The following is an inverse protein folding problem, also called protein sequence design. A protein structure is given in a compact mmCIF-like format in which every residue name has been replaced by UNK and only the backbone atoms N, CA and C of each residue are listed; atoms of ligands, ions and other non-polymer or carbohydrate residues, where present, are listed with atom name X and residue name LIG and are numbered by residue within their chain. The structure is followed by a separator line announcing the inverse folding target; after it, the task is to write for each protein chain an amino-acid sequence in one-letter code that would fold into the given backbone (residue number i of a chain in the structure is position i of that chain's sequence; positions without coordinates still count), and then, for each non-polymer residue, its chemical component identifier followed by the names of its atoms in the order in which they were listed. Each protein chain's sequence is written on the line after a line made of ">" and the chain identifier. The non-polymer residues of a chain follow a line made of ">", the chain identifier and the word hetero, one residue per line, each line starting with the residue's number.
data_IF_116821572913
#
_entry.id   IF_116821572913
#
_cell.length_a   1.000
_cell.length_b   1.000
_cell.length_c   1.000
_cell.angle_alpha   90.00
_cell.angle_beta   90.00
_cell.angle_gamma   90.00
#
_symmetry.space_group_name_H-M   'P 1'
#
loop_
_entity.id
_entity.type
_entity.pdbx_description
1 polymer ?
#
# COMPACT_ATOMS: atom_id res chain seq x y z
N UNK A 1 -23.68 -41.27 -8.61
CA UNK A 1 -22.85 -41.03 -7.10
C UNK A 1 -21.27 -41.94 -7.31
N UNK A 2 -20.95 -43.15 -7.60
CA UNK A 2 -19.96 -43.38 -7.82
C UNK A 2 -18.46 -42.83 -8.94
N UNK A 3 -19.54 -42.28 -10.03
CA UNK A 3 -18.34 -41.47 -11.38
C UNK A 3 -18.50 -40.06 -10.54
N UNK A 4 -18.71 -39.48 -9.54
CA UNK A 4 -18.23 -38.00 -8.65
C UNK A 4 -16.70 -38.02 -8.12
N UNK A 5 -17.10 -39.24 -7.45
CA UNK A 5 -15.65 -40.15 -6.50
C UNK A 5 -14.48 -39.94 -7.81
N UNK A 6 -15.05 -40.58 -8.62
CA UNK A 6 -13.55 -40.74 -9.84
C UNK A 6 -13.22 -39.56 -10.71
N UNK A 7 -13.86 -38.38 -10.17
CA UNK A 7 -13.65 -37.19 -10.76
C UNK A 7 -12.68 -36.05 -8.98
N UNK A 8 -12.98 -36.71 -8.40
CA UNK A 8 -11.96 -36.25 -7.28
C UNK A 8 -10.67 -37.16 -7.16
N UNK A 9 -10.65 -38.05 -8.21
CA UNK A 9 -9.19 -38.68 -8.44
C UNK A 9 -8.41 -38.36 -9.64
N UNK A 10 -9.13 -37.08 -10.41
CA UNK A 10 -8.10 -36.51 -10.84
C UNK A 10 -7.81 -35.54 -10.31
N UNK A 11 -7.85 -35.07 -9.16
CA UNK A 11 -6.64 -33.95 -8.24
C UNK A 11 -5.75 -34.95 -8.26
N UNK A 12 -5.76 -36.02 -8.19
CA UNK A 12 -4.22 -36.93 -8.39
C UNK A 12 -3.35 -36.39 -9.63
N UNK A 13 -3.89 -36.29 -10.68
CA UNK A 13 -3.47 -35.61 -11.90
C UNK A 13 -2.54 -34.12 -11.71
N UNK A 14 -3.50 -33.22 -11.59
CA UNK A 14 -3.08 -32.02 -10.75
C UNK A 14 -2.04 -31.76 -10.00
N UNK A 15 -2.27 -32.09 -8.87
CA UNK A 15 -1.32 -32.50 -7.81
C UNK A 15 -0.13 -32.69 -7.93
N UNK A 16 0.00 -34.30 -8.80
CA UNK A 16 1.07 -34.97 -9.42
C UNK A 16 2.10 -33.96 -10.17
N UNK A 17 1.78 -32.98 -11.23
CA UNK A 17 1.94 -32.02 -12.42
C UNK A 17 2.51 -30.92 -11.29
N UNK A 18 2.23 -30.67 -10.40
CA UNK A 18 2.93 -29.61 -9.61
C UNK A 18 3.85 -30.25 -8.56
N UNK A 19 3.99 -31.69 -8.35
CA UNK A 19 5.08 -32.26 -7.28
C UNK A 19 6.48 -32.21 -7.87
N UNK A 20 6.53 -32.07 -8.88
CA UNK A 20 7.80 -32.50 -9.58
C UNK A 20 8.78 -31.20 -9.78
N UNK A 21 8.81 -30.33 -9.91
CA UNK A 21 10.08 -28.67 -10.16
C UNK A 21 9.34 -27.70 -10.45
N UNK A 22 7.49 -27.27 -10.17
CA UNK A 22 7.62 -25.86 -10.12
C UNK A 22 7.37 -25.16 -8.63
N UNK A 23 6.81 -25.90 -7.59
CA UNK A 23 6.08 -25.23 -6.47
C UNK A 23 6.94 -24.96 -5.86
N UNK A 24 8.08 -25.09 -5.48
CA UNK A 24 9.34 -24.84 -4.77
C UNK A 24 9.98 -23.74 -4.85
N UNK A 25 9.80 -23.34 -6.34
CA UNK A 25 10.17 -22.18 -6.90
C UNK A 25 9.06 -20.68 -6.73
N UNK A 26 7.89 -21.41 -7.15
CA UNK A 26 6.73 -20.36 -6.95
C UNK A 26 6.76 -19.30 -5.61
N UNK A 27 7.15 -20.14 -4.50
CA UNK A 27 7.13 -20.15 -2.91
C UNK A 27 8.01 -19.32 -2.27
N UNK A 28 9.21 -19.60 -3.06
CA UNK A 28 10.38 -18.99 -2.84
C UNK A 28 10.20 -17.72 -4.12
N UNK A 29 9.65 -17.54 -4.95
CA UNK A 29 9.85 -16.49 -5.61
C UNK A 29 8.72 -15.30 -5.36
N UNK A 30 8.12 -15.73 -4.48
CA UNK A 30 6.52 -15.33 -3.84
C UNK A 30 6.77 -14.14 -2.58
N UNK A 31 7.88 -15.40 -1.82
CA UNK A 31 8.72 -14.82 -0.56
C UNK A 31 9.59 -14.21 -1.00
N UNK A 32 10.12 -13.95 -1.86
CA UNK A 32 11.09 -13.01 -2.46
C UNK A 32 10.19 -11.80 -2.78
N UNK A 33 9.31 -11.79 -3.68
CA UNK A 33 8.50 -10.68 -3.95
C UNK A 33 7.97 -9.81 -3.08
N UNK A 34 7.53 -10.82 -2.16
CA UNK A 34 6.81 -10.28 -1.23
C UNK A 34 7.65 -9.52 0.18
N UNK A 35 8.66 -10.36 0.25
CA UNK A 35 9.88 -9.32 0.80
C UNK A 35 10.26 -7.79 -0.24
N UNK A 36 10.57 -8.64 -1.38
CA UNK A 36 11.18 -6.97 -2.51
C UNK A 36 9.66 -5.93 -2.31
N UNK A 37 8.61 -6.33 -2.35
CA UNK A 37 7.78 -5.39 -1.95
C UNK A 37 7.44 -5.04 -0.56
N UNK A 38 7.98 -5.55 -0.23
CA UNK A 38 8.20 -5.00 1.96
C UNK A 38 8.76 -4.20 1.63
N UNK A 39 10.23 -4.51 1.50
CA UNK A 39 11.60 -3.72 1.35
C UNK A 39 11.12 -2.72 0.07
N UNK A 40 10.26 -2.27 -0.76
CA UNK A 40 10.33 -1.37 -1.68
C UNK A 40 9.99 0.05 -0.65
N UNK A 41 11.33 0.66 -0.34
CA UNK A 41 11.30 1.73 0.38
C UNK A 41 9.87 3.14 0.05
N UNK A 42 9.41 2.98 -0.74
CA UNK A 42 8.49 3.77 -1.48
C UNK A 42 7.42 3.82 -1.04
N UNK A 43 6.78 2.73 -0.45
CA UNK A 43 5.22 2.95 -0.03
C UNK A 43 5.17 3.44 1.76
N UNK A 44 6.28 3.05 2.51
CA UNK A 44 6.62 3.00 4.01
C UNK A 44 7.01 4.29 4.24
N UNK A 45 7.55 4.60 3.61
CA UNK A 45 8.32 6.25 3.80
C UNK A 45 7.13 6.80 3.89
N UNK A 46 7.04 6.60 2.56
CA UNK A 46 5.85 8.16 2.73
C UNK A 46 4.51 8.29 3.23
N UNK A 47 3.99 7.50 3.97
CA UNK A 47 2.68 7.71 4.71
C UNK A 47 3.48 7.89 6.39
N UNK A 48 4.58 8.21 7.05
CA UNK A 48 4.79 8.04 8.10
C UNK A 48 5.44 9.08 7.96
N UNK A 49 5.15 10.36 8.40
CA UNK A 49 6.14 11.87 8.59
C UNK A 49 5.53 12.46 10.02
N UNK A 50 5.91 11.89 10.94
CA UNK A 50 5.86 12.12 12.41
C UNK A 50 7.14 11.85 13.61
N UNK A 51 8.43 12.10 13.74
CA UNK A 51 9.31 10.95 14.51
C UNK A 51 8.69 10.10 15.58
N UNK A 52 7.56 10.48 15.84
CA UNK A 52 6.78 9.62 16.85
C UNK A 52 6.59 8.37 16.81
N UNK A 53 5.14 8.49 15.47
CA UNK A 53 4.61 7.80 15.07
C UNK A 53 5.59 7.16 13.58
N UNK A 54 6.26 7.25 13.35
CA UNK A 54 7.17 6.80 12.37
C UNK A 54 8.02 5.78 13.35
N UNK A 55 8.00 5.46 14.08
CA UNK A 55 8.64 4.01 14.48
C UNK A 55 7.57 2.86 14.65
N UNK A 56 6.24 3.15 15.25
CA UNK A 56 5.16 2.48 15.40
C UNK A 56 4.40 1.97 13.91
N UNK A 57 4.51 2.79 13.21
CA UNK A 57 4.44 2.79 11.68
C UNK A 57 5.01 1.26 11.40
N UNK A 58 6.44 1.62 11.53
CA UNK A 58 7.50 0.43 11.19
C UNK A 58 7.52 -0.45 11.83
N UNK A 59 7.51 -0.66 13.10
CA UNK A 59 7.55 -1.70 14.11
C UNK A 59 6.03 -2.25 13.24
N UNK A 60 5.18 -1.88 13.09
CA UNK A 60 3.58 -2.44 12.83
C UNK A 60 4.06 -3.14 11.39
N UNK A 61 4.58 -2.47 10.23
CA UNK A 61 5.04 -3.05 8.99
C UNK A 61 5.52 -4.50 9.10
N UNK A 62 6.73 -4.28 9.89
CA UNK A 62 7.48 -5.33 9.71
C UNK A 62 6.92 -6.28 10.56
N UNK A 63 6.03 -6.31 11.77
CA UNK A 63 5.78 -7.17 12.40
C UNK A 63 4.62 -7.79 11.52
N UNK A 64 3.76 -6.97 10.21
CA UNK A 64 2.66 -7.60 9.53
C UNK A 64 3.73 -8.34 8.23
N UNK A 65 4.22 -7.95 8.31
CA UNK A 65 6.04 -9.05 6.77
C UNK A 65 6.29 -10.13 7.70
N UNK A 66 6.96 -9.60 8.74
CA UNK A 66 7.22 -11.60 9.57
C UNK A 66 5.95 -12.53 9.43
N UNK A 67 5.13 -11.90 10.20
CA UNK A 67 3.57 -12.66 10.74
C UNK A 67 3.27 -13.09 9.30
N UNK A 68 3.64 -12.66 7.78
CA UNK A 68 2.95 -13.14 6.68
C UNK A 68 3.77 -14.25 5.94
N UNK A 69 4.95 -13.98 6.29
CA UNK A 69 6.39 -15.03 6.03
C UNK A 69 6.25 -16.10 6.50
N UNK A 70 5.64 -16.16 8.17
CA UNK A 70 5.45 -17.20 8.99
C UNK A 70 4.15 -18.32 8.27
N UNK A 71 3.14 -17.16 8.14
CA UNK A 71 1.57 -18.16 7.34
C UNK A 71 2.51 -18.57 5.98
N UNK A 72 3.02 -18.04 5.40
CA UNK A 72 3.75 -18.60 3.99
C UNK A 72 4.24 -19.64 3.99
N UNK A 73 5.51 -19.93 5.21
CA UNK A 73 6.26 -20.82 5.06
C UNK A 73 5.18 -22.38 5.59
N UNK A 74 4.43 -21.87 7.05
CA UNK A 74 3.58 -23.07 7.57
C UNK A 74 2.63 -23.71 6.59
N UNK A 75 1.76 -22.74 5.72
CA UNK A 75 0.58 -23.22 4.46
C UNK A 75 1.58 -24.26 3.60
N UNK A 76 2.78 -23.97 3.27
CA UNK A 76 3.79 -24.62 2.15
C UNK A 76 4.06 -25.74 2.58
N UNK A 77 5.09 -25.59 3.65
CA UNK A 77 5.65 -26.97 3.85
C UNK A 77 4.54 -27.91 4.82
N UNK A 78 3.57 -27.37 5.53
CA UNK A 78 2.39 -27.84 6.08
C UNK A 78 1.37 -28.92 4.99
N UNK A 79 1.39 -28.48 4.14
CA UNK A 79 0.77 -28.95 3.26
C UNK A 79 1.94 -30.42 2.26
N UNK A 80 3.39 -29.76 2.03
CA UNK A 80 3.91 -30.66 1.52
C UNK A 80 4.76 -31.51 2.55
N UNK A 81 4.90 -31.59 3.44
CA UNK A 81 4.91 -32.29 4.70
C UNK A 81 3.81 -33.66 5.29
N UNK A 82 2.72 -33.02 4.29
CA UNK A 82 1.49 -33.56 5.27
C UNK A 82 1.36 -33.74 7.21
N UNK A 83 2.01 -32.38 7.30
CA UNK A 83 2.27 -32.52 8.86
C UNK A 83 0.63 -31.35 9.59
N UNK A 84 0.27 -32.48 10.71
CA UNK A 84 -1.16 -31.83 10.95
C UNK A 84 -0.58 -30.70 11.91
N UNK A 85 0.64 -30.31 12.99
CA UNK A 85 0.71 -29.55 13.60
C UNK A 85 1.09 -28.10 12.88
N UNK A 86 1.66 -28.29 11.77
CA UNK A 86 1.81 -27.36 10.65
C UNK A 86 0.93 -27.04 10.24
N UNK A 87 -0.16 -27.36 9.78
CA UNK A 87 -1.32 -26.96 9.45
C UNK A 87 -2.18 -26.13 10.32
N UNK A 88 -2.15 -26.97 11.72
CA UNK A 88 -3.09 -26.16 12.70
C UNK A 88 -1.94 -24.95 13.33
N UNK A 89 -0.93 -25.10 13.12
CA UNK A 89 -0.43 -23.51 13.34
C UNK A 89 -0.80 -22.69 12.12
N UNK A 90 -0.48 -22.76 10.67
CA UNK A 90 -0.94 -21.94 9.84
C UNK A 90 -2.70 -21.64 10.18
N UNK A 91 -3.55 -22.83 10.55
CA UNK A 91 -5.32 -22.54 10.71
C UNK A 91 -4.82 -21.44 11.99
N UNK A 92 -3.84 -21.54 12.71
CA UNK A 92 -4.01 -20.11 14.26
C UNK A 92 -3.97 -19.13 13.72
N UNK A 93 -2.68 -19.10 12.99
CA UNK A 93 -2.14 -17.94 12.20
C UNK A 93 -3.18 -16.59 11.67
N UNK A 94 -3.62 -17.58 10.49
CA UNK A 94 -4.84 -16.87 10.12
C UNK A 94 -6.43 -16.38 10.92
N UNK A 95 -6.29 -17.06 11.82
CA UNK A 95 -7.53 -16.46 12.83
C UNK A 95 -7.15 -15.10 13.62
N UNK A 96 -5.23 -14.98 13.80
CA UNK A 96 -5.58 -14.23 14.38
C UNK A 96 -5.16 -12.95 12.90
N UNK A 97 -5.13 -13.08 11.74
CA UNK A 97 -4.52 -12.33 11.13
C UNK A 97 -6.23 -11.70 10.95
N UNK A 98 -7.33 -12.53 10.81
CA UNK A 98 -9.08 -12.13 10.61
C UNK A 98 -9.17 -11.35 11.82
N UNK A 99 -8.88 -11.62 12.85
CA UNK A 99 -9.35 -10.52 14.00
C UNK A 99 -8.59 -9.38 14.22
N UNK A 100 -7.62 -9.65 13.74
CA UNK A 100 -6.67 -8.00 13.77
C UNK A 100 -7.27 -7.15 12.50
N UNK A 101 -7.24 -7.52 11.55
CA UNK A 101 -8.29 -7.08 10.51
C UNK A 101 -9.51 -6.73 10.76
N UNK A 102 -10.47 -7.34 11.71
CA UNK A 102 -11.75 -6.74 12.18
C UNK A 102 -11.44 -5.69 13.56
N UNK A 103 -10.82 -5.76 13.82
CA UNK A 103 -10.06 -5.11 14.74
C UNK A 103 -9.55 -3.60 14.19
N UNK A 104 -8.90 -3.81 13.41
CA UNK A 104 -8.07 -2.53 12.63
C UNK A 104 -9.37 -1.55 11.89
N UNK A 105 -10.08 -2.26 11.00
CA UNK A 105 -11.51 -1.79 10.02
C UNK A 105 -12.44 -1.10 11.40
N UNK A 106 -12.54 -1.47 12.24
CA UNK A 106 -13.79 -0.70 13.42
C UNK A 106 -12.61 0.01 14.20
N UNK A 107 -11.51 0.32 14.67
CA UNK A 107 -10.80 1.21 14.99
C UNK A 107 -10.29 2.13 14.10
N UNK A 108 -10.29 2.21 12.25
CA UNK A 108 -10.29 3.14 11.55
C UNK A 108 -11.70 3.81 11.18
N UNK A 109 -12.56 2.89 11.42
CA UNK A 109 -14.21 3.67 11.33
C UNK A 109 -14.75 4.57 12.42
N UNK A 110 -14.15 4.47 13.77
CA UNK A 110 -14.19 4.72 14.76
C UNK A 110 -13.35 6.37 15.21
N UNK A 111 -12.22 6.06 14.32
CA UNK A 111 -10.87 7.43 14.30
C UNK A 111 -10.83 7.91 13.28
N UNK A 112 -11.59 7.96 11.81
CA UNK A 112 -11.22 8.28 10.69
C UNK A 112 -11.45 9.97 11.17
N UNK A 113 -11.89 10.29 12.08
CA UNK A 113 -12.00 12.38 11.71
C UNK A 113 -10.29 12.78 12.21
N UNK A 114 -9.77 11.94 13.08
CA UNK A 114 -8.42 12.02 13.58
C UNK A 114 -7.18 11.68 13.03
N UNK A 115 -7.72 11.20 11.52
CA UNK A 115 -6.69 10.67 10.56
C UNK A 115 -5.87 11.65 9.67
N UNK A 116 -7.34 12.16 9.25
CA UNK A 116 -7.55 13.17 7.96
C UNK A 116 -6.13 14.32 8.16
N UNK A 117 -6.33 14.98 9.52
CA UNK A 117 -5.47 16.02 9.76
C UNK A 117 -3.97 15.66 9.74
N UNK A 118 -3.50 14.33 10.34
CA UNK A 118 -2.46 13.82 10.46
C UNK A 118 -1.89 13.30 9.29
N UNK A 119 -2.92 12.85 8.13
CA UNK A 119 -2.40 12.71 6.53
C UNK A 119 -1.89 14.01 5.83
N UNK A 120 -2.91 15.14 6.06
CA UNK A 120 -2.56 16.36 5.83
C UNK A 120 -1.22 17.30 6.27
N UNK A 121 -1.13 16.89 7.73
CA UNK A 121 0.38 17.64 7.91
C UNK A 121 1.88 16.73 7.28
N UNK A 122 1.49 15.11 7.46
CA UNK A 122 2.77 14.17 7.13
C UNK A 122 2.44 14.74 5.27
N UNK A 123 1.75 15.11 4.67
CA UNK A 123 2.01 15.12 3.44
C UNK A 123 2.89 16.61 2.86
N UNK A 124 2.14 17.43 4.14
CA UNK A 124 2.72 18.93 4.24
C UNK A 124 3.80 19.18 4.49
N UNK A 125 4.70 18.22 5.02
CA UNK A 125 5.92 18.00 5.63
C UNK A 125 6.59 17.67 4.12
N UNK A 126 6.57 16.52 4.19
CA UNK A 126 6.92 15.79 3.00
C UNK A 126 6.99 17.09 1.41
N UNK A 127 6.28 17.71 1.18
CA UNK A 127 5.95 18.96 0.25
C UNK A 127 7.12 19.49 0.37
N UNK A 128 7.30 20.50 1.72
CA UNK A 128 7.71 21.41 2.41
C UNK A 128 9.46 21.26 2.05
N UNK A 129 9.78 19.98 3.17
CA UNK A 129 11.14 19.70 3.66
C UNK A 129 11.84 18.36 3.11
N UNK A 130 11.01 17.72 2.16
CA UNK A 130 11.82 16.48 1.64
C UNK A 130 11.78 16.67 0.08
N UNK A 131 10.41 16.79 -0.59
CA UNK A 131 10.63 16.66 -1.73
C UNK A 131 11.76 17.80 -2.79
N UNK A 132 12.05 17.04 -3.70
CA UNK A 132 13.80 17.12 -4.26
C UNK A 132 14.64 16.95 -3.25
N UNK A 133 15.05 16.69 -2.38
CA UNK A 133 15.91 16.36 -1.35
C UNK A 133 15.81 14.52 -1.12
N UNK A 134 14.92 13.83 -1.05
CA UNK A 134 14.95 12.40 -1.05
C UNK A 134 14.60 11.55 -2.28
N UNK A 135 14.93 11.03 -2.80
CA UNK A 135 14.57 11.08 -4.54
C UNK A 135 13.25 9.97 -4.07
N UNK A 136 13.08 9.14 -3.39
CA UNK A 136 12.36 8.32 -3.04
C UNK A 136 10.78 8.91 -2.81
N UNK A 137 10.97 9.90 -2.47
CA UNK A 137 9.50 10.92 -1.29
C UNK A 137 9.25 11.78 -2.86
N UNK A 138 10.20 12.12 -3.28
CA UNK A 138 10.04 13.18 -4.78
C UNK A 138 9.06 12.14 -5.43
N UNK A 139 9.22 10.84 -6.14
CA UNK A 139 8.97 9.86 -7.08
C UNK A 139 7.39 9.82 -6.71
N UNK A 140 7.58 9.31 -5.41
CA UNK A 140 6.25 9.22 -4.36
C UNK A 140 4.94 10.45 -4.34
N UNK A 141 5.61 11.50 -4.17
CA UNK A 141 4.56 13.07 -4.51
C UNK A 141 4.45 13.14 -5.58
N UNK A 142 5.13 12.76 -6.69
CA UNK A 142 5.23 12.77 -8.45
C UNK A 142 4.09 12.00 -8.73
N UNK A 143 3.70 11.00 -8.33
CA UNK A 143 2.95 9.08 -8.53
C UNK A 143 1.80 9.70 -8.28
N UNK A 144 1.51 10.24 -7.00
CA UNK A 144 0.21 10.81 -6.31
C UNK A 144 -0.04 12.27 -7.06
N UNK A 145 0.65 13.00 -7.50
CA UNK A 145 -0.01 14.34 -8.26
C UNK A 145 -0.48 14.16 -9.60
N UNK A 146 0.31 13.19 -10.03
CA UNK A 146 -0.20 12.38 -11.31
C UNK A 146 -1.59 11.84 -11.30
N UNK A 147 -1.41 10.87 -10.92
CA UNK A 147 -2.39 9.70 -10.39
C UNK A 147 -3.88 10.40 -10.19
N UNK A 148 -3.50 11.49 -9.11
CA UNK A 148 -4.73 11.39 -8.62
C UNK A 148 -5.28 13.30 -9.04
N UNK A 149 -4.28 13.80 -9.88
CA UNK A 149 -4.70 14.92 -10.68
C UNK A 149 -5.16 16.00 -9.78
N UNK A 150 -3.62 16.52 -8.84
CA UNK A 150 -3.71 17.12 -7.80
C UNK A 150 -2.67 17.86 -8.02
N UNK A 151 -2.11 18.90 -6.74
CA UNK A 151 -1.17 19.26 -7.19
C UNK A 151 -0.45 20.51 -5.33
N UNK A 152 0.43 19.78 -4.46
CA UNK A 152 0.64 20.23 -3.30
C UNK A 152 -0.14 18.98 -2.48
N UNK A 153 -0.43 19.84 -0.85
CA UNK A 153 -1.10 18.87 -0.16
C UNK A 153 -2.87 19.54 0.19
N UNK A 154 -2.45 20.97 0.40
CA UNK A 154 -3.93 21.72 0.15
C UNK A 154 -3.92 22.62 -0.60
N UNK A 155 -2.89 22.82 -2.01
CA UNK A 155 -2.74 23.13 -2.79
C UNK A 155 -1.07 23.79 -3.72
N UNK A 156 -1.70 23.83 -4.97
CA UNK A 156 -0.58 25.06 -5.33
C UNK A 156 0.55 25.24 -4.71
N UNK A 157 -0.33 26.30 -3.69
CA UNK A 157 0.49 27.33 -3.00
C UNK A 157 1.42 26.88 -2.00
N UNK A 158 1.27 26.04 -1.48
CA UNK A 158 2.26 25.07 -0.66
C UNK A 158 3.50 25.14 -1.36
N UNK A 159 3.80 25.00 -2.42
CA UNK A 159 4.83 24.68 -3.00
C UNK A 159 5.84 26.47 -2.53
N UNK A 160 5.10 27.56 -2.62
CA UNK A 160 5.48 28.85 -2.71
C UNK A 160 6.71 28.88 -0.71
N UNK A 161 6.28 27.78 -0.34
CA UNK A 161 6.74 28.00 1.27
C UNK A 161 7.81 26.55 0.98
N UNK A 162 8.37 25.76 0.18
CA UNK A 162 8.93 24.67 0.31
C UNK A 162 10.49 25.27 -0.37
N UNK A 163 11.13 24.43 0.28
CA UNK A 163 12.48 24.24 -0.03
C UNK A 163 12.84 24.02 -1.62
N UNK A 164 11.71 23.13 -2.45
CA UNK A 164 12.01 23.16 -3.82
C UNK A 164 11.42 24.02 -4.36
N UNK A 165 10.24 25.07 -4.13
CA UNK A 165 9.40 25.50 -5.43
C UNK A 165 10.23 27.27 -4.67
N UNK A 166 10.86 27.66 -3.45
CA UNK A 166 11.57 28.61 -3.19
C UNK A 166 12.93 28.63 -3.56
N UNK A 167 13.64 27.50 -4.68
CA UNK A 167 14.83 28.01 -4.57
C UNK A 167 15.37 29.20 -5.89
N UNK A 168 14.18 30.49 -5.79
CA UNK A 168 15.10 32.05 -6.02
C UNK A 168 15.40 32.51 -5.22
N UNK A 169 15.43 32.00 -3.98
CA UNK A 169 15.89 32.55 -3.24
C UNK A 169 15.02 32.98 -2.19
N UNK A 170 15.52 34.28 -0.54
CA UNK A 170 14.25 34.34 -0.21
C UNK A 170 13.60 35.09 0.28
N UNK A 171 11.73 34.66 -0.39
CA UNK A 171 10.76 35.56 0.02
C UNK A 171 10.69 37.14 0.39
N UNK A 172 11.44 37.67 -0.08
CA UNK A 172 11.64 39.48 0.57
C UNK A 172 9.90 40.26 0.82
N UNK A 173 9.80 40.01 1.66
CA UNK A 173 8.30 41.33 1.60
C UNK A 173 8.89 42.67 1.61
N UNK A 174 9.45 42.57 1.23
CA UNK A 174 9.89 44.40 0.69
C UNK A 174 9.44 44.34 -0.72
N UNK A 175 9.28 46.01 -0.49
CA UNK A 175 8.52 46.20 -1.84
C UNK A 175 9.31 46.50 -3.21
N UNK A 176 10.86 46.06 -2.84
CA UNK A 176 12.19 45.96 -3.77
C UNK A 176 13.04 44.73 -3.89
N UNK A 177 12.49 43.63 -4.36
CA UNK A 177 13.17 42.75 -5.71
C UNK A 177 12.23 42.07 -5.99
N UNK A 178 12.59 41.34 -7.06
CA UNK A 178 11.85 41.06 -8.16
C UNK A 178 11.29 39.42 -8.37
N UNK A 179 11.16 38.56 -7.62
CA UNK A 179 10.96 37.33 -7.91
C UNK A 179 9.91 36.67 -6.67
N UNK A 180 8.47 37.20 -6.82
CA UNK A 180 7.14 36.62 -6.26
C UNK A 180 7.14 35.19 -6.14
N UNK A 181 7.95 34.90 -7.24
CA UNK A 181 7.05 33.33 -8.63
C UNK A 181 7.65 32.28 -7.62
N UNK A 182 6.78 31.40 -7.54
CA UNK A 182 7.23 29.82 -6.85
C UNK A 182 7.57 28.82 -7.94
N UNK A 183 7.88 27.51 -7.99
CA UNK A 183 7.67 26.64 -8.92
C UNK A 183 7.31 25.19 -8.61
N UNK A 184 6.46 24.75 -9.27
CA UNK A 184 5.57 23.73 -8.78
C UNK A 184 6.61 22.65 -9.69
N UNK A 185 6.64 21.34 -9.30
CA UNK A 185 7.00 19.91 -10.05
C UNK A 185 6.09 20.15 -11.69
N UNK A 186 6.91 19.34 -12.44
CA UNK A 186 6.01 18.75 -13.56
C UNK A 186 4.85 17.94 -13.37
N UNK A 187 4.94 16.83 -12.24
CA UNK A 187 3.84 16.04 -11.99
C UNK A 187 2.47 16.96 -11.57
N UNK A 188 2.92 18.18 -11.10
CA UNK A 188 1.58 19.10 -10.81
C UNK A 188 0.80 19.31 -12.64
N UNK A 189 1.24 18.94 -13.44
CA UNK A 189 0.40 20.07 -15.12
C UNK A 189 -0.30 18.56 -15.35
N UNK A 190 -0.99 18.82 -15.67
CA UNK A 190 -2.53 18.46 -16.47
C UNK A 190 -2.04 18.46 -17.93
N UNK A 191 -0.93 19.44 -18.69
CA UNK A 191 -0.98 18.73 -20.14
C UNK A 191 0.20 18.25 -20.10
N UNK A 192 0.84 17.64 -21.65
CA UNK A 192 1.34 16.35 -21.60
C UNK A 192 2.81 17.43 -22.55
N UNK A 193 2.58 18.74 -22.94
CA UNK A 193 3.54 19.46 -23.66
C UNK A 193 4.44 19.98 -22.53
N UNK A 194 6.09 19.53 -23.06
CA UNK A 194 6.76 19.82 -21.41
C UNK A 194 7.29 21.45 -21.72
N UNK A 195 7.03 22.27 -22.47
CA UNK A 195 7.28 23.42 -23.22
C UNK A 195 6.39 24.62 -22.15
N UNK A 196 4.97 23.82 -22.49
CA UNK A 196 3.56 24.69 -22.15
C UNK A 196 3.86 24.78 -20.37
N UNK A 197 3.63 23.32 -19.87
CA UNK A 197 4.10 22.95 -18.45
C UNK A 197 5.18 23.57 -18.12
N UNK A 198 6.42 23.81 -18.36
CA UNK A 198 7.50 24.44 -17.71
C UNK A 198 6.99 26.23 -17.68
N UNK A 199 6.34 26.79 -18.77
CA UNK A 199 5.81 27.71 -18.34
C UNK A 199 4.60 28.30 -17.44
N UNK A 200 4.13 27.09 -17.65
CA UNK A 200 3.05 27.25 -16.72
C UNK A 200 2.98 27.10 -14.66
N UNK A 201 4.20 26.24 -14.63
CA UNK A 201 4.96 26.11 -13.63
C UNK A 201 5.61 27.15 -12.67
N UNK A 202 5.54 28.24 -13.04
CA UNK A 202 6.13 29.62 -12.49
C UNK A 202 5.09 30.09 -12.38
N UNK A 203 4.75 30.25 -11.06
CA UNK A 203 3.47 30.86 -10.71
C UNK A 203 3.44 31.90 -9.37
N UNK A 204 3.33 33.12 -9.58
CA UNK A 204 2.97 34.04 -8.57
C UNK A 204 2.59 33.90 -7.41
N UNK A 205 3.01 34.26 -6.58
CA UNK A 205 2.64 34.03 -4.68
C UNK A 205 1.44 35.04 -5.14
N UNK A 206 0.04 34.54 -4.14
CA UNK A 206 -0.93 35.14 -4.26
C UNK A 206 -1.77 36.00 -5.77
N UNK A 207 -1.50 34.88 -6.49
CA UNK A 207 -1.26 34.96 -8.38
C UNK A 207 -2.27 33.95 -8.51
N UNK A 208 -2.97 34.06 -10.03
CA UNK A 208 -4.20 33.35 -10.35
C UNK A 208 -2.89 31.80 -10.67
N UNK A 209 -3.85 30.90 -10.62
CA UNK A 209 -2.93 29.12 -11.29
C UNK A 209 -3.47 28.96 -12.49
N UNK A 210 -2.27 28.46 -13.28
CA UNK A 210 -2.36 28.83 -14.44
C UNK A 210 -3.25 27.28 -15.34
N UNK A 211 -4.17 27.84 -15.61
CA UNK A 211 -5.13 26.41 -16.21
C UNK A 211 -4.82 25.22 -16.36
N UNK A 212 -3.46 25.20 -17.02
CA UNK A 212 -2.43 23.78 -16.93
C UNK A 212 -1.97 23.30 -15.81
N UNK A 213 -2.46 23.91 -14.98
CA UNK A 213 -1.57 23.26 -13.84
C UNK A 213 -2.93 22.69 -12.93
N UNK A 214 -2.93 21.64 -12.11
CA UNK A 214 -3.96 20.81 -11.23
C UNK A 214 -3.77 22.17 -9.58
N UNK A 215 -5.16 22.72 -9.28
CA UNK A 215 -5.28 23.85 -8.92
C UNK A 215 -6.05 23.17 -7.58
N UNK A 216 -6.25 21.38 -7.52
CA UNK A 216 -6.44 20.58 -6.35
C UNK A 216 -5.50 20.45 -5.24
N UNK A 217 -5.56 20.38 -3.70
CA UNK A 217 -5.06 19.72 -2.82
C UNK A 217 -5.28 18.39 -3.02
N UNK A 218 -3.89 17.48 -2.86
CA UNK A 218 -4.05 15.85 -3.08
C UNK A 218 -4.82 15.72 -1.89
N UNK A 219 -4.89 15.93 -0.49
CA UNK A 219 -5.40 15.32 0.51
C UNK A 219 -6.70 15.38 0.96
N UNK A 220 -7.38 16.63 0.10
CA UNK A 220 -8.59 16.20 -0.61
C UNK A 220 -9.57 15.50 -1.88
N UNK A 221 -7.83 15.59 -2.27
CA UNK A 221 -8.26 14.41 -3.62
C UNK A 221 -8.69 13.10 -3.21
N UNK A 222 -7.69 12.74 -2.11
CA UNK A 222 -7.36 11.34 -1.29
C UNK A 222 -8.66 11.37 -1.01
N UNK A 223 -9.07 12.15 0.00
CA UNK A 223 -10.49 11.96 0.79
C UNK A 223 -11.59 11.85 -0.44
N UNK A 224 -11.63 12.52 -1.52
CA UNK A 224 -12.43 12.22 -2.15
C UNK A 224 -12.66 11.10 -3.18
N UNK A 225 -11.58 10.68 -3.42
CA UNK A 225 -11.29 8.62 -4.08
C UNK A 225 -11.90 8.54 -2.90
N UNK A 226 -11.54 8.31 -1.91
CA UNK A 226 -11.77 7.33 -0.59
C UNK A 226 -13.77 7.89 -0.30
N UNK A 227 -14.01 8.64 -0.34
CA UNK A 227 -15.62 8.80 -0.91
C UNK A 227 -16.01 8.72 -1.42
N UNK A 228 -15.87 8.54 -3.32
CA UNK A 228 -16.05 8.27 -4.20
C UNK A 228 -15.57 7.09 -4.68
N UNK A 229 -14.88 6.29 -4.73
CA UNK A 229 -14.32 5.17 -4.74
C UNK A 229 -14.20 4.26 -3.79
N UNK A 230 -14.47 4.54 -2.19
CA UNK A 230 -14.56 3.95 -1.33
C UNK A 230 -15.08 2.52 -1.35
N UNK A 231 -16.23 2.26 -2.55
CA UNK A 231 -16.53 0.89 -2.78
C UNK A 231 -15.09 0.08 -3.08
N UNK A 232 -14.22 0.40 -4.24
CA UNK A 232 -12.90 -0.28 -4.69
C UNK A 232 -12.30 -1.29 -3.20
N UNK A 233 -11.98 0.04 -2.55
CA UNK A 233 -11.33 -0.45 -1.04
C UNK A 233 -12.47 -1.47 -0.17
N UNK A 234 -13.68 -0.96 -0.61
CA UNK A 234 -14.23 -2.02 -0.10
C UNK A 234 -14.36 -3.52 -0.17
N UNK A 235 -14.50 -3.40 -1.52
CA UNK A 235 -14.47 -4.79 -2.72
C UNK A 235 -13.16 -5.62 -2.04
N UNK A 236 -11.96 -4.81 -2.40
CA UNK A 236 -10.76 -5.45 -2.15
C UNK A 236 -10.20 -5.86 -0.52
N UNK A 237 -11.10 -5.91 0.08
CA UNK A 237 -11.07 -6.13 1.81
C UNK A 237 -11.86 -6.91 2.10
N UNK A 238 -13.28 -7.29 1.20
CA UNK A 238 -14.02 -8.34 1.49
C UNK A 238 -13.63 -9.03 0.32
N UNK A 239 -13.20 -10.02 -0.58
CA UNK A 239 -12.49 -10.61 -1.67
C UNK A 239 -10.80 -11.26 -0.50
N UNK A 240 -10.42 -10.09 0.04
CA UNK A 240 -9.86 -10.50 1.07
C UNK A 240 -9.98 -11.46 2.19
N UNK A 241 -10.98 -10.61 2.77
CA UNK A 241 -11.48 -12.05 4.20
C UNK A 241 -12.28 -13.23 3.21
N UNK A 242 -13.00 -13.05 1.64
CA UNK A 242 -12.95 -14.37 1.40
C UNK A 242 -12.18 -15.76 1.30
N UNK A 243 -10.72 -14.86 0.64
CA UNK A 243 -9.51 -15.63 0.47
C UNK A 243 -8.96 -16.51 1.56
N UNK A 244 -8.95 -15.30 3.06
CA UNK A 244 -8.64 -16.36 3.89
C UNK A 244 -9.65 -17.58 4.57
N UNK A 245 -11.05 -17.02 4.56
CA UNK A 245 -12.24 -18.31 5.03
C UNK A 245 -11.76 -19.53 4.38
N UNK A 246 -11.73 -18.90 2.83
CA UNK A 246 -11.59 -20.05 1.83
C UNK A 246 -10.15 -21.15 2.25
N UNK A 247 -9.22 -20.32 2.68
CA UNK A 247 -7.68 -20.98 3.35
C UNK A 247 -7.92 -21.29 4.72
N UNK A 248 -8.97 -21.21 5.34
CA UNK A 248 -9.22 -21.39 6.65
C UNK A 248 -9.93 -23.25 6.61
N UNK A 249 -10.66 -23.24 5.55
CA UNK A 249 -11.57 -24.33 5.63
C UNK A 249 -11.06 -25.48 5.26
N UNK A 250 -10.21 -25.08 3.66
CA UNK A 250 -9.13 -25.85 3.18
C UNK A 250 -7.99 -26.59 3.97
N UNK A 251 -7.59 -25.41 5.08
CA UNK A 251 -6.97 -25.92 6.23
C UNK A 251 -7.57 -27.12 6.88
N UNK A 252 -8.75 -26.83 7.37
CA UNK A 252 -9.48 -27.70 8.15
C UNK A 252 -9.63 -29.54 7.38
N UNK A 253 -9.95 -29.37 6.26
CA UNK A 253 -10.22 -30.71 5.36
C UNK A 253 -9.27 -30.97 5.10
N UNK A 254 -7.86 -30.68 5.18
CA UNK A 254 -6.61 -31.22 4.70
C UNK A 254 -6.13 -31.66 6.04
N UNK A 255 -5.89 -30.93 7.13
CA UNK A 255 -5.82 -31.33 8.61
C UNK A 255 -6.88 -33.24 9.27
N UNK A 256 -8.32 -33.03 8.75
CA UNK A 256 -9.18 -34.14 9.14
C UNK A 256 -9.18 -35.19 8.22
N UNK A 257 -8.41 -34.56 6.87
CA UNK A 257 -7.82 -35.69 6.16
C UNK A 257 -7.02 -36.67 6.20
N UNK A 258 -5.93 -35.96 6.74
CA UNK A 258 -4.23 -36.72 7.29
C UNK A 258 -5.03 -37.14 8.51
N UNK A 259 -5.38 -37.02 9.52
CA UNK A 259 -5.27 -37.49 10.84
C UNK A 259 -6.17 -38.70 10.70
N UNK A 260 -7.23 -38.89 9.85
CA UNK A 260 -7.91 -40.15 9.49
C UNK A 260 -7.04 -41.10 8.75
N UNK A 261 -5.92 -40.57 7.71
CA UNK A 261 -5.37 -41.68 7.45
C UNK A 261 -4.15 -42.11 8.49
N UNK A 262 -3.69 -41.27 9.45
CA UNK A 262 -2.83 -41.65 10.57
C UNK A 262 -3.47 -42.54 11.58
N UNK A 263 -4.64 -42.35 11.47
CA UNK A 263 -5.53 -43.49 12.47
C UNK A 263 -5.58 -44.87 11.48
N UNK A 264 -5.71 -44.71 10.58
CA UNK A 264 -5.48 -46.59 9.79
C UNK A 264 -4.57 -47.02 10.24
N UNK A 265 -3.41 -46.49 9.95
CA UNK A 265 -2.30 -47.26 9.86
C UNK A 265 -1.80 -47.70 11.51
N UNK A 266 -2.24 -47.07 12.80
CA UNK A 266 -1.99 -47.62 13.72
C UNK A 266 -2.60 -48.31 14.20
#
# INVERSE_FOLDING_TARGET
>A
MFRVLEKYCKANYFIAFLKRNRDSVLGLTAVVFGTWMLVDQTFILSLTQEQHNYYAGLYITLAAGALLLIVAFLGCCGAFRESQCMLVGFFSCLLVVIVAQIAAGAWLYTNRDGIEPLVQASFMNTVKDEYGQIDHRTQTVDSIQENLQCCGASGPNDWASSKYGSSTGPISLTVSSPKNDYIVPESCCKVKDTNLCNTARKIKVGGFVPPEIYSKGCVNELRNVFSSQGYIVLIVIIVLCVVELISVIFSLILCCAIGSSDRYKA
#
